data_IF_709713611204
#
_entry.id   IF_709713611204
#
_cell.length_a   1.000
_cell.length_b   1.000
_cell.length_c   1.000
_cell.angle_alpha   90.00
_cell.angle_beta   90.00
_cell.angle_gamma   90.00
#
_symmetry.space_group_name_H-M   'P 1'
#
loop_
_entity.id
_entity.type
_entity.pdbx_description
1 polymer ?
#
# COMPACT_ATOMS: atom_id res chain seq x y z
N UNK A 1 -26.69 2.97 3.85
CA UNK A 1 -26.44 2.45 5.19
C UNK A 1 -25.77 1.51 5.55
N UNK A 2 -24.48 1.58 5.42
CA UNK A 2 -23.13 0.59 5.14
C UNK A 2 -21.69 1.28 5.46
N UNK A 3 -22.09 2.15 5.66
CA UNK A 3 -20.67 3.21 6.25
C UNK A 3 -19.86 3.19 7.91
N UNK A 4 -21.16 3.35 8.93
CA UNK A 4 -21.18 3.57 10.03
C UNK A 4 -20.51 1.97 11.08
N UNK A 5 -21.32 1.30 10.27
CA UNK A 5 -21.07 -0.13 10.89
C UNK A 5 -19.19 -0.29 10.12
N UNK A 6 -18.67 -0.28 9.17
CA UNK A 6 -17.62 -0.45 9.35
C UNK A 6 -16.70 0.09 9.70
N UNK A 7 -16.99 1.55 10.29
CA UNK A 7 -16.08 2.96 11.03
C UNK A 7 -16.16 2.08 12.56
N UNK A 8 -17.04 1.71 12.94
CA UNK A 8 -17.34 0.84 14.52
C UNK A 8 -16.49 -0.36 14.50
N UNK A 9 -16.30 -1.24 13.91
CA UNK A 9 -15.83 -2.34 13.64
C UNK A 9 -14.30 -2.25 13.34
N UNK A 10 -13.79 -1.42 13.00
CA UNK A 10 -12.36 -0.97 12.71
C UNK A 10 -12.16 -0.23 14.07
N UNK A 11 -12.62 0.75 14.65
CA UNK A 11 -12.62 1.09 16.02
C UNK A 11 -12.12 0.06 17.22
N UNK A 12 -13.11 -0.32 16.92
CA UNK A 12 -13.10 -1.86 17.98
C UNK A 12 -12.04 -2.69 18.01
N UNK A 13 -11.57 -3.16 16.81
CA UNK A 13 -10.74 -3.84 16.71
C UNK A 13 -9.33 -3.06 16.90
N UNK A 14 -8.72 -1.43 16.83
CA UNK A 14 -8.13 -0.89 17.22
C UNK A 14 -7.93 -0.65 18.76
N UNK A 15 -8.77 -0.46 19.70
CA UNK A 15 -9.54 -0.57 21.18
C UNK A 15 -8.42 -2.00 21.63
N UNK A 16 -8.83 -3.14 21.37
CA UNK A 16 -8.56 -4.13 21.31
C UNK A 16 -6.78 -4.71 21.33
N UNK A 17 -7.08 -3.86 20.14
CA UNK A 17 -5.08 -3.85 19.90
C UNK A 17 -4.36 -3.09 20.67
N UNK A 18 -4.58 -2.21 21.23
CA UNK A 18 -4.52 -1.13 22.46
C UNK A 18 -4.52 -1.67 23.82
N UNK A 19 -5.66 -2.67 23.94
CA UNK A 19 -5.49 -3.34 25.64
C UNK A 19 -4.60 -4.25 25.38
N UNK A 20 -3.95 -4.86 24.25
CA UNK A 20 -2.85 -5.85 24.45
C UNK A 20 -1.85 -5.27 24.62
N UNK A 21 -1.60 -4.37 23.80
CA UNK A 21 -0.32 -3.61 24.38
C UNK A 21 0.36 -2.90 25.50
N UNK A 22 -1.39 -2.78 26.10
CA UNK A 22 -1.20 -2.12 27.87
C UNK A 22 -1.08 -3.45 29.05
N UNK A 23 -1.88 -4.25 28.15
CA UNK A 23 -1.22 -5.32 29.22
C UNK A 23 0.18 -6.61 29.00
N UNK A 24 0.34 -6.22 27.62
CA UNK A 24 2.21 -6.26 27.59
C UNK A 24 2.89 -5.76 28.02
N UNK A 25 2.78 -4.11 28.69
CA UNK A 25 3.31 -3.25 28.88
C UNK A 25 3.70 -2.81 30.78
N UNK A 26 2.18 -3.80 31.21
CA UNK A 26 1.93 -3.84 32.38
C UNK A 26 2.86 -5.18 33.08
N UNK A 27 3.14 -6.40 32.35
CA UNK A 27 3.56 -7.07 32.66
C UNK A 27 5.13 -6.44 32.81
N UNK A 28 5.81 -5.98 31.78
CA UNK A 28 6.74 -5.44 31.65
C UNK A 28 7.32 -4.66 32.59
N UNK A 29 6.31 -3.86 33.09
CA UNK A 29 6.67 -3.00 34.34
C UNK A 29 6.95 -4.22 35.70
N UNK A 30 6.18 -4.63 35.72
CA UNK A 30 6.08 -5.65 36.95
C UNK A 30 7.44 -6.71 36.89
N UNK A 31 7.57 -6.66 35.87
CA UNK A 31 9.41 -7.83 35.63
C UNK A 31 10.54 -6.95 36.31
N UNK A 32 10.07 -5.75 35.15
CA UNK A 32 11.04 -4.55 35.89
C UNK A 32 10.76 -3.81 37.15
N UNK A 33 10.23 -4.07 38.05
CA UNK A 33 9.62 -3.69 39.48
C UNK A 33 10.42 -4.77 40.60
N UNK A 34 10.58 -6.14 39.79
CA UNK A 34 11.02 -7.35 40.38
C UNK A 34 12.55 -7.14 40.29
N UNK A 35 13.05 -6.98 39.24
CA UNK A 35 14.46 -6.81 39.08
C UNK A 35 14.96 -5.54 39.58
N UNK A 36 14.23 -4.38 40.04
CA UNK A 36 14.86 -2.99 41.35
C UNK A 36 14.88 -3.97 41.97
N UNK A 37 14.10 -4.57 42.62
CA UNK A 37 13.62 -5.28 43.75
C UNK A 37 14.71 -6.08 44.30
N UNK A 38 15.21 -7.54 43.36
CA UNK A 38 16.24 -7.84 43.63
C UNK A 38 17.53 -6.94 43.29
N UNK A 39 17.89 -6.25 42.84
CA UNK A 39 18.72 -5.14 42.92
C UNK A 39 19.20 -4.95 43.96
N UNK A 40 17.83 -4.16 44.44
CA UNK A 40 17.83 -3.36 45.61
C UNK A 40 18.45 -4.39 47.17
N UNK A 41 17.66 -5.73 46.75
CA UNK A 41 18.25 -6.30 47.85
C UNK A 41 19.62 -7.06 47.59
N UNK A 42 20.25 -7.10 46.36
CA UNK A 42 21.22 -7.31 46.11
C UNK A 42 22.59 -5.84 46.63
N UNK A 43 22.18 -4.98 46.81
CA UNK A 43 22.72 -3.93 47.48
C UNK A 43 22.64 -3.50 48.80
N UNK A 44 21.57 -3.99 49.42
CA UNK A 44 21.70 -3.93 50.60
C UNK A 44 21.83 -5.20 51.42
N UNK A 45 23.18 -5.80 50.84
CA UNK A 45 23.93 -6.51 52.44
C UNK A 45 24.79 -4.86 52.86
N UNK A 46 24.40 -4.86 54.13
CA UNK A 46 24.83 -3.67 55.00
C UNK A 46 26.09 -4.07 55.07
N UNK A 47 27.14 -3.18 54.20
CA UNK A 47 27.77 -2.65 54.95
C UNK A 47 28.19 -1.99 56.16
N UNK A 48 27.60 -2.58 56.82
CA UNK A 48 27.65 -1.94 58.01
C UNK A 48 29.60 -1.83 58.28
N UNK A 49 29.63 -0.73 58.73
CA UNK A 49 31.16 -0.51 59.58
C UNK A 49 31.24 -1.43 60.42
N UNK A 50 31.61 -2.45 60.99
CA UNK A 50 32.01 -2.91 62.27
C UNK A 50 31.99 -1.99 63.37
N UNK A 51 30.83 -1.57 63.84
CA UNK A 51 30.86 -0.68 65.01
C UNK A 51 31.61 -1.98 65.79
N UNK A 52 32.65 -1.97 66.62
CA UNK A 52 33.36 -2.63 67.27
C UNK A 52 32.71 -3.51 68.24
N UNK A 53 32.54 -4.46 67.68
CA UNK A 53 32.23 -5.79 68.79
C UNK A 53 32.23 -5.11 70.32
N UNK A 54 31.49 -5.11 70.68
CA UNK A 54 30.88 -4.46 72.56
C UNK A 54 30.90 -5.86 73.51
N UNK A 55 32.45 -6.25 73.68
CA UNK A 55 32.67 -6.93 74.76
C UNK A 55 32.24 -8.53 74.39
N UNK A 56 33.00 -9.22 74.04
CA UNK A 56 33.72 -10.43 73.97
C UNK A 56 34.49 -11.05 74.32
N UNK A 57 35.30 -10.24 75.14
CA UNK A 57 37.05 -10.60 75.36
C UNK A 57 36.83 -12.00 75.85
N UNK A 58 37.20 -12.88 75.07
CA UNK A 58 36.97 -14.75 75.43
C UNK A 58 38.63 -14.46 75.74
N UNK A 59 38.51 -15.01 77.20
CA UNK A 59 39.50 -15.37 77.96
C UNK A 59 40.57 -15.72 77.43
N UNK A 60 40.40 -16.31 75.91
CA UNK A 60 42.21 -16.74 75.33
C UNK A 60 42.42 -15.79 74.98
N UNK A 61 42.48 -14.83 75.00
CA UNK A 61 43.01 -13.31 74.39
C UNK A 61 43.80 -13.10 75.36
N UNK A 62 43.69 -13.23 76.49
CA UNK A 62 43.85 -12.05 77.88
C UNK A 62 45.42 -12.51 78.39
N UNK A 63 46.09 -13.87 78.09
CA UNK A 63 46.93 -14.34 78.03
C UNK A 63 48.35 -14.76 76.76
N UNK A 64 49.50 -14.16 76.73
CA UNK A 64 50.23 -14.36 76.15
C UNK A 64 50.11 -16.28 75.71
N UNK A 65 49.99 -15.97 74.11
CA UNK A 65 50.22 -17.38 73.37
C UNK A 65 51.45 -18.23 73.84
N UNK A 66 51.47 -19.35 73.59
CA UNK A 66 52.65 -20.12 74.04
C UNK A 66 53.34 -20.03 75.10
N UNK A 67 52.98 -19.55 76.53
CA UNK A 67 54.14 -18.90 77.17
C UNK A 67 54.54 -20.09 77.90
N UNK A 68 55.73 -19.74 78.23
CA UNK A 68 57.13 -20.89 78.79
C UNK A 68 57.62 -20.48 80.37
N UNK A 69 57.78 -21.76 80.94
CA UNK A 69 58.63 -21.27 82.18
C UNK A 69 59.74 -20.46 82.29
N UNK A 70 59.74 -18.93 83.05
CA UNK A 70 60.90 -18.22 82.51
C UNK A 70 60.91 -16.54 81.69
N UNK A 71 59.60 -16.99 80.44
CA UNK A 71 59.58 -16.28 79.67
C UNK A 71 58.42 -14.69 80.42
N UNK A 72 58.54 -13.69 79.87
CA UNK A 72 57.94 -12.61 80.08
C UNK A 72 57.07 -11.76 78.79
N UNK A 73 56.31 -11.39 78.96
CA UNK A 73 55.45 -10.85 78.12
C UNK A 73 54.52 -9.50 78.59
N UNK A 74 54.94 -8.47 77.26
CA UNK A 74 54.03 -7.17 77.49
C UNK A 74 53.62 -7.10 76.85
N UNK A 75 52.03 -6.44 76.54
CA UNK A 75 51.21 -6.20 76.07
C UNK A 75 50.77 -4.97 74.80
N UNK A 76 51.55 -4.66 73.77
CA UNK A 76 51.91 -3.61 73.01
C UNK A 76 50.96 -3.04 71.76
N UNK A 77 50.37 -1.87 71.89
CA UNK A 77 49.56 -1.47 70.70
C UNK A 77 50.28 -1.68 69.45
N UNK A 78 49.93 -2.25 68.76
CA UNK A 78 50.84 -2.28 67.28
C UNK A 78 49.19 -1.23 66.42
N UNK A 79 50.14 0.06 65.86
CA UNK A 79 49.41 0.81 64.84
C UNK A 79 48.81 -0.14 63.56
N UNK A 80 48.01 0.57 63.71
CA UNK A 80 46.82 0.37 62.17
C UNK A 80 47.54 0.59 60.75
N UNK A 81 47.94 -0.80 59.69
CA UNK A 81 48.56 -0.21 58.48
C UNK A 81 47.34 -0.06 57.61
N UNK A 82 47.84 0.96 56.84
CA UNK A 82 47.47 1.61 55.63
C UNK A 82 47.73 1.07 54.53
N UNK A 83 46.84 1.33 53.40
CA UNK A 83 47.23 1.24 51.58
C UNK A 83 46.66 2.44 51.45
N UNK A 84 47.56 2.87 50.48
CA UNK A 84 46.76 3.98 49.60
C UNK A 84 46.46 3.58 47.86
N UNK A 85 44.72 3.79 47.59
CA UNK A 85 44.42 2.72 46.60
C UNK A 85 43.80 3.88 45.90
N UNK A 86 44.06 3.95 44.75
CA UNK A 86 43.88 4.81 43.45
C UNK A 86 42.91 3.98 42.93
N UNK A 87 41.51 4.89 43.35
CA UNK A 87 40.23 4.19 42.20
C UNK A 87 40.30 5.55 41.10
N UNK A 88 39.50 5.10 40.02
CA UNK A 88 38.99 5.82 39.00
C UNK A 88 37.56 5.91 38.81
N UNK A 89 37.23 7.32 39.39
CA UNK A 89 35.55 7.75 39.73
C UNK A 89 35.34 8.53 38.53
N UNK A 90 34.08 8.19 37.96
CA UNK A 90 33.77 8.92 37.16
C UNK A 90 32.98 10.35 37.43
N UNK A 91 33.53 11.25 36.84
CA UNK A 91 33.30 12.30 37.03
C UNK A 91 32.16 12.99 36.33
N UNK A 92 32.02 12.43 34.83
CA UNK A 92 31.19 12.91 33.99
C UNK A 92 30.91 11.62 32.90
N UNK A 93 29.41 11.07 32.96
CA UNK A 93 28.87 9.82 31.84
C UNK A 93 29.46 10.85 30.50
N UNK A 94 29.51 9.55 29.25
CA UNK A 94 29.32 10.24 28.50
C UNK A 94 28.45 10.03 27.83
N UNK A 95 28.29 11.54 27.15
CA UNK A 95 27.19 11.90 26.61
C UNK A 95 27.34 12.29 24.63
N UNK A 96 26.09 12.20 24.40
CA UNK A 96 26.21 12.72 22.32
C UNK A 96 25.58 14.20 22.45
N UNK A 97 25.82 14.50 21.10
CA UNK A 97 25.77 16.01 20.94
C UNK A 97 25.53 15.37 19.55
N UNK A 98 24.51 16.21 19.00
CA UNK A 98 23.26 16.57 18.49
C UNK A 98 23.26 17.42 17.33
N UNK A 99 24.27 17.30 16.05
CA UNK A 99 24.13 18.36 15.09
C UNK A 99 23.44 18.71 13.98
N UNK A 100 22.31 18.92 13.89
CA UNK A 100 21.24 19.38 13.01
C UNK A 100 21.86 19.79 11.71
N UNK A 101 22.05 18.64 11.51
CA UNK A 101 22.58 19.39 9.21
C UNK A 101 21.01 19.64 8.58
N UNK A 102 20.92 20.96 8.26
CA UNK A 102 19.52 21.37 7.42
C UNK A 102 19.29 20.76 6.38
N UNK A 103 18.18 20.40 5.60
CA UNK A 103 17.79 19.74 4.49
C UNK A 103 18.51 21.03 3.26
N UNK A 104 18.75 20.31 2.44
CA UNK A 104 18.65 21.16 0.75
C UNK A 104 17.83 20.71 0.28
N UNK A 105 16.92 21.77 -0.42
CA UNK A 105 16.07 21.80 -2.02
C UNK A 105 16.60 22.34 -3.21
N UNK A 106 16.23 21.92 -4.24
CA UNK A 106 16.48 22.03 -5.14
C UNK A 106 15.40 22.43 -5.90
N UNK A 107 15.46 23.06 -7.55
CA UNK A 107 14.50 23.65 -8.12
C UNK A 107 14.05 22.45 -8.83
N UNK A 108 13.19 21.61 -9.23
CA UNK A 108 12.82 20.50 -10.20
C UNK A 108 12.08 21.21 -10.71
N UNK A 109 12.01 20.86 -12.67
CA UNK A 109 10.86 21.20 -13.54
C UNK A 109 10.03 20.01 -13.85
N UNK A 110 8.87 20.45 -13.09
CA UNK A 110 7.34 19.80 -13.54
C UNK A 110 6.98 19.82 -14.86
N UNK A 111 6.12 19.17 -14.90
CA UNK A 111 5.21 19.04 -16.26
C UNK A 111 4.11 18.47 -15.90
N UNK A 112 2.83 19.85 -15.35
CA UNK A 112 1.44 19.27 -14.99
C UNK A 112 0.77 19.79 -15.93
N UNK A 113 -0.40 18.96 -16.46
CA UNK A 113 -1.44 18.78 -17.27
C UNK A 113 -2.24 20.02 -17.16
N UNK A 114 -2.63 21.09 -17.63
CA UNK A 114 -3.28 22.34 -17.20
C UNK A 114 -4.51 22.49 -17.58
N UNK A 115 -4.79 21.65 -19.00
CA UNK A 115 -6.12 21.85 -19.65
C UNK A 115 -5.73 19.87 -20.40
N UNK A 116 -7.25 19.80 -19.83
CA UNK A 116 -7.41 17.99 -20.17
C UNK A 116 -7.28 18.18 -21.88
N UNK A 117 -7.42 16.89 -22.32
CA UNK A 117 -8.00 16.63 -23.45
C UNK A 117 -9.62 16.38 -24.13
N UNK A 118 -10.00 17.54 -24.95
CA UNK A 118 -11.11 17.85 -25.15
C UNK A 118 -11.41 16.63 -26.76
N UNK A 119 -12.78 16.74 -26.65
CA UNK A 119 -13.22 16.20 -28.24
C UNK A 119 -14.16 17.01 -28.78
N UNK A 120 -14.10 18.01 -30.15
CA UNK A 120 -15.35 19.13 -30.73
C UNK A 120 -15.80 17.98 -32.10
N UNK A 121 -16.93 17.87 -31.79
CA UNK A 121 -17.98 17.71 -32.84
C UNK A 121 -17.87 18.37 -34.04
N UNK A 122 -17.68 18.01 -35.39
CA UNK A 122 -17.74 18.94 -36.53
C UNK A 122 -18.89 18.21 -37.25
N UNK A 123 -19.90 18.93 -37.58
CA UNK A 123 -20.75 18.48 -38.11
C UNK A 123 -20.52 18.32 -39.99
N UNK A 124 -20.70 17.26 -40.26
CA UNK A 124 -20.51 17.36 -42.12
C UNK A 124 -21.77 16.99 -42.55
N UNK A 125 -22.71 18.31 -43.53
CA UNK A 125 -23.69 18.52 -43.87
C UNK A 125 -23.90 17.26 -44.95
N UNK A 126 -25.59 16.97 -45.11
CA UNK A 126 -25.91 16.22 -46.06
C UNK A 126 -26.01 16.13 -47.26
N UNK A 127 -25.31 15.56 -47.91
CA UNK A 127 -25.51 15.45 -49.38
C UNK A 127 -26.81 15.09 -50.00
N UNK A 128 -27.23 15.58 -51.35
CA UNK A 128 -28.83 14.95 -51.47
C UNK A 128 -28.83 15.19 -53.37
N UNK A 129 -29.34 13.85 -54.03
CA UNK A 129 -29.42 13.53 -55.01
C UNK A 129 -30.74 13.41 -55.62
N UNK A 130 -30.82 14.81 -56.97
CA UNK A 130 -32.04 14.03 -57.65
C UNK A 130 -31.84 12.57 -58.18
N UNK A 131 -33.26 11.86 -57.73
CA UNK A 131 -33.79 10.62 -58.24
C UNK A 131 -35.24 11.18 -59.22
N UNK A 132 -34.74 9.97 -60.69
CA UNK A 132 -36.03 10.14 -61.78
C UNK A 132 -36.69 8.96 -61.30
N UNK A 133 -38.20 9.42 -61.19
CA UNK A 133 -39.47 7.79 -60.56
C UNK A 133 -39.94 8.36 -62.11
N UNK A 134 -40.53 6.87 -62.60
CA UNK A 134 -41.62 7.08 -63.65
C UNK A 134 -42.73 6.44 -62.60
N UNK A 135 -43.57 7.29 -62.57
CA UNK A 135 -45.19 6.87 -62.21
C UNK A 135 -46.09 6.92 -63.31
N UNK A 136 -46.86 5.88 -63.08
CA UNK A 136 -47.78 5.83 -63.66
C UNK A 136 -48.87 6.70 -63.59
N UNK A 137 -49.45 7.75 -64.47
CA UNK A 137 -50.68 8.79 -64.51
C UNK A 137 -52.11 7.87 -64.76
N UNK A 138 -51.93 7.00 -66.00
CA UNK A 138 -53.13 6.68 -66.61
C UNK A 138 -52.69 5.35 -67.05
N UNK A 139 -53.15 3.92 -66.87
CA UNK A 139 -53.62 2.84 -67.31
C UNK A 139 -53.90 2.54 -68.53
N UNK A 140 -53.43 1.12 -68.97
CA UNK A 140 -53.69 1.50 -71.00
C UNK A 140 -55.71 0.38 -70.64
N UNK A 141 -55.92 1.29 -71.89
CA UNK A 141 -57.36 1.02 -71.70
C UNK A 141 -57.47 0.33 -73.34
N UNK A 142 -59.21 0.05 -73.44
CA UNK A 142 -59.74 -0.49 -74.88
C UNK A 142 -60.83 0.16 -75.29
N UNK A 143 -60.96 0.38 -76.26
CA UNK A 143 -61.93 1.32 -76.75
C UNK A 143 -62.52 0.03 -78.08
N UNK A 144 -63.87 -0.14 -78.21
CA UNK A 144 -64.31 -1.01 -79.05
C UNK A 144 -65.44 -0.27 -80.22
N UNK A 145 -64.79 -0.11 -81.44
CA UNK A 145 -65.82 0.29 -82.67
C UNK A 145 -66.56 -0.13 -83.70
N UNK A 146 -67.83 -0.04 -83.85
CA UNK A 146 -68.62 -0.88 -84.02
C UNK A 146 -69.12 -0.47 -85.92
N UNK A 147 -69.14 -1.90 -86.54
CA UNK A 147 -69.65 -0.97 -88.39
C UNK A 147 -70.79 -1.99 -88.46
N UNK A 148 -72.02 -1.17 -89.04
CA UNK A 148 -73.31 -1.53 -89.54
C UNK A 148 -73.17 -2.14 -90.90
N UNK A 149 -74.24 -3.04 -90.91
CA UNK A 149 -74.63 -4.21 -91.55
C UNK A 149 -75.44 -4.06 -92.67
N UNK A 150 -75.12 -4.29 -94.17
CA UNK A 150 -75.35 -3.86 -95.32
C UNK A 150 -76.66 -4.66 -96.34
N UNK A 151 -77.56 -4.32 -96.89
CA UNK A 151 -78.83 -5.09 -97.34
C UNK A 151 -78.53 -4.73 -98.77
N UNK A 152 -79.29 -5.80 -100.00
CA UNK A 152 -79.38 -5.54 -100.92
C UNK A 152 -81.13 -6.26 -101.41
N UNK A 153 -81.90 -5.90 -102.66
CA UNK A 153 -82.86 -6.10 -103.40
C UNK A 153 -83.22 -6.71 -104.48
N UNK A 154 -83.89 -7.63 -104.61
CA UNK A 154 -84.06 -8.68 -105.41
C UNK A 154 -85.72 -8.47 -105.78
N UNK A 155 -86.27 -8.95 -107.45
CA UNK A 155 -87.44 -8.42 -108.19
C UNK A 155 -87.70 -10.11 -108.81
N UNK A 156 -89.10 -10.01 -108.54
CA UNK A 156 -89.70 -11.41 -108.94
C UNK A 156 -91.20 -11.07 -110.05
N UNK A 157 -91.67 -12.18 -110.98
CA UNK A 157 -92.93 -11.52 -111.67
C UNK A 157 -94.06 -12.79 -111.80
N UNK A 158 -95.30 -12.76 -111.35
CA UNK A 158 -96.25 -13.72 -111.14
C UNK A 158 -97.09 -13.26 -112.11
N UNK A 159 -98.10 -14.15 -112.33
CA UNK A 159 -99.22 -14.31 -113.34
C UNK A 159 -100.61 -13.66 -112.65
N UNK A 160 -101.10 -12.72 -113.73
CA UNK A 160 -102.36 -11.82 -113.28
C UNK A 160 -104.09 -12.55 -113.57
N UNK A 161 -103.87 -12.36 -115.06
CA UNK A 161 -104.71 -13.02 -115.68
C UNK A 161 -104.54 -14.63 -116.94
N UNK A 162 -105.03 -15.55 -117.49
CA UNK A 162 -105.39 -16.36 -118.11
C UNK A 162 -106.39 -15.81 -119.21
N UNK A 163 -106.17 -16.66 -120.82
CA UNK A 163 -106.06 -16.30 -122.20
C UNK A 163 -108.01 -16.65 -122.09
N UNK A 164 -108.55 -16.45 -123.11
CA UNK A 164 -110.02 -16.88 -123.39
C UNK A 164 -110.62 -16.86 -124.98
N UNK A 165 -111.49 -17.41 -125.35
CA UNK A 165 -112.31 -17.02 -126.67
C UNK A 165 -113.67 -16.66 -127.12
N UNK A 166 -114.12 -15.84 -127.78
CA UNK A 166 -115.45 -15.13 -128.15
C UNK A 166 -116.19 -15.03 -129.61
N UNK A 167 -117.46 -14.88 -130.25
CA UNK A 167 -117.71 -14.93 -131.40
C UNK A 167 -118.09 -14.15 -132.16
N UNK A 168 -118.05 -13.82 -133.88
CA UNK A 168 -118.60 -12.98 -134.49
C UNK A 168 -118.73 -13.45 -135.64
N UNK A 169 -119.55 -12.24 -136.30
CA UNK A 169 -120.33 -13.04 -137.72
C UNK A 169 -119.65 -13.08 -139.16
N UNK A 170 -119.87 -13.95 -139.79
CA UNK A 170 -119.33 -14.36 -141.47
C UNK A 170 -120.12 -14.30 -142.71
N UNK A 171 -119.84 -14.26 -144.11
CA UNK A 171 -120.69 -13.80 -145.09
C UNK A 171 -119.93 -14.66 -146.37
N UNK A 172 -120.76 -15.46 -146.92
CA UNK A 172 -120.81 -16.22 -148.00
C UNK A 172 -121.29 -16.42 -149.15
N UNK A 173 -121.17 -16.77 -150.80
CA UNK A 173 -121.76 -16.05 -151.72
C UNK A 173 -123.74 -16.75 -152.21
N UNK A 174 -124.09 -17.61 -152.15
CA UNK A 174 -125.47 -17.50 -152.08
C UNK A 174 -126.15 -17.48 -151.33
N UNK A 175 -126.95 -16.59 -151.35
CA UNK A 175 -128.00 -16.11 -149.99
C UNK A 175 -129.30 -16.64 -150.53
N UNK A 176 -130.24 -17.19 -149.97
CA UNK A 176 -131.77 -17.78 -149.19
C UNK A 176 -132.24 -18.33 -150.29
N UNK A 177 -133.09 -19.02 -150.22
CA UNK A 177 -133.82 -19.82 -151.29
C UNK A 177 -135.51 -19.71 -150.58
N UNK A 178 -135.60 -20.08 -149.30
CA UNK A 178 -137.07 -19.89 -148.63
C UNK A 178 -137.15 -19.68 -147.11
N UNK A 179 -138.11 -19.31 -146.27
CA UNK A 179 -138.68 -19.49 -145.01
C UNK A 179 -138.50 -19.96 -143.85
N UNK A 180 -137.23 -21.41 -144.15
CA UNK A 180 -136.76 -21.54 -142.51
C UNK A 180 -135.33 -22.17 -143.02
N UNK A 181 -134.08 -20.67 -142.06
CA UNK A 181 -132.83 -21.31 -141.99
C UNK A 181 -132.24 -20.15 -142.36
N UNK A 182 -131.47 -19.78 -141.76
CA UNK A 182 -129.87 -19.93 -142.26
C UNK A 182 -129.03 -17.96 -142.74
N UNK A 183 -128.33 -17.70 -141.21
CA UNK A 183 -126.84 -16.91 -140.84
C UNK A 183 -125.89 -17.57 -140.19
N UNK A 184 -124.73 -17.19 -140.33
CA UNK A 184 -123.38 -18.14 -140.33
C UNK A 184 -122.86 -17.31 -138.99
N UNK A 185 -121.90 -17.75 -138.74
CA UNK A 185 -120.92 -17.26 -137.24
C UNK A 185 -119.67 -17.92 -137.06
N UNK A 186 -118.45 -17.30 -136.71
CA UNK A 186 -116.95 -18.14 -136.33
C UNK A 186 -116.13 -17.11 -135.23
N UNK A 187 -115.56 -18.12 -134.56
CA UNK A 187 -114.61 -18.10 -132.98
C UNK A 187 -113.45 -17.50 -133.43
N UNK A 188 -113.07 -16.30 -132.15
CA UNK A 188 -111.61 -16.31 -132.17
C UNK A 188 -110.96 -16.32 -130.35
N UNK A 189 -109.86 -16.03 -130.30
CA UNK A 189 -109.35 -15.94 -129.10
C UNK A 189 -108.05 -14.62 -127.96
N UNK A 190 -107.83 -14.65 -127.27
CA UNK A 190 -107.06 -13.33 -126.76
C UNK A 190 -106.54 -13.83 -125.74
N UNK A 191 -105.21 -13.76 -125.77
CA UNK A 191 -104.02 -14.09 -124.78
C UNK A 191 -103.99 -13.49 -122.87
N UNK A 192 -102.94 -14.19 -122.29
CA UNK A 192 -103.00 -13.97 -120.79
C UNK A 192 -101.77 -12.83 -120.39
N UNK A 193 -101.90 -12.37 -119.43
CA UNK A 193 -100.79 -11.22 -118.66
C UNK A 193 -100.35 -11.30 -117.26
N UNK A 194 -98.91 -10.73 -116.95
CA UNK A 194 -98.54 -10.88 -115.80
C UNK A 194 -97.92 -9.67 -114.81
N UNK A 195 -97.77 -9.51 -113.45
CA UNK A 195 -96.79 -8.50 -112.90
C UNK A 195 -95.73 -8.91 -111.63
N UNK A 196 -94.58 -7.93 -111.66
CA UNK A 196 -93.35 -8.12 -110.86
C UNK A 196 -94.05 -7.63 -109.27
N UNK A 197 -92.69 -8.21 -108.55
CA UNK A 197 -93.13 -7.50 -107.20
C UNK A 197 -91.43 -7.79 -106.08
N UNK A 198 -91.04 -6.70 -105.18
CA UNK A 198 -89.48 -7.21 -104.50
C UNK A 198 -88.99 -6.99 -103.53
N UNK A 199 -88.56 -7.97 -102.97
CA UNK A 199 -87.86 -7.94 -101.61
C UNK A 199 -86.20 -8.18 -101.52
N UNK A 200 -86.19 -7.27 -100.07
CA UNK A 200 -84.34 -7.06 -99.64
C UNK A 200 -84.13 -8.38 -98.49
N UNK A 201 -83.09 -8.36 -99.13
CA UNK A 201 -81.74 -9.65 -98.01
C UNK A 201 -81.13 -9.28 -97.56
N UNK A 202 -80.20 -9.23 -96.52
CA UNK A 202 -79.16 -9.02 -95.68
C UNK A 202 -77.37 -9.72 -96.53
N UNK A 203 -76.86 -8.82 -96.76
CA UNK A 203 -75.34 -9.73 -97.49
C UNK A 203 -74.37 -9.10 -96.71
N UNK A 204 -74.00 -8.22 -95.91
CA UNK A 204 -73.14 -8.64 -94.52
C UNK A 204 -73.29 -8.18 -93.37
N UNK A 205 -73.32 -8.89 -91.99
CA UNK A 205 -73.27 -8.91 -90.84
C UNK A 205 -72.58 -7.57 -90.06
N UNK A 206 -73.03 -6.71 -89.27
CA UNK A 206 -72.19 -5.96 -87.90
C UNK A 206 -70.95 -6.26 -87.31
N UNK A 207 -69.74 -5.71 -87.60
CA UNK A 207 -68.70 -6.63 -86.65
C UNK A 207 -68.18 -5.54 -85.97
N UNK A 208 -67.42 -6.06 -85.07
CA UNK A 208 -66.57 -4.89 -84.11
C UNK A 208 -65.61 -5.27 -83.75
N UNK A 209 -64.69 -4.28 -83.86
CA UNK A 209 -63.06 -4.40 -83.70
C UNK A 209 -62.37 -3.36 -82.40
N UNK A 210 -61.44 -4.25 -81.46
CA UNK A 210 -60.71 -3.60 -80.18
C UNK A 210 -59.60 -2.83 -80.77
N UNK A 211 -59.49 -1.85 -80.30
CA UNK A 211 -57.79 -0.69 -80.47
C UNK A 211 -57.79 -0.65 -78.75
N UNK A 212 -56.35 -1.34 -78.49
CA UNK A 212 -55.88 -0.96 -77.44
C UNK A 212 -54.83 0.32 -77.15
N UNK A 213 -55.00 1.37 -76.00
CA UNK A 213 -54.66 2.77 -75.74
C UNK A 213 -53.16 2.55 -75.11
N UNK A 214 -52.20 2.65 -74.90
CA UNK A 214 -51.15 2.52 -74.22
C UNK A 214 -51.18 3.28 -72.81
N UNK A 215 -50.67 2.69 -71.81
CA UNK A 215 -50.13 3.59 -70.59
C UNK A 215 -49.21 4.38 -70.73
N UNK A 216 -50.19 5.82 -69.91
CA UNK A 216 -49.11 7.00 -69.86
C UNK A 216 -48.53 7.21 -68.21
N UNK A 217 -47.18 6.97 -68.52
CA UNK A 217 -46.12 7.61 -67.27
C UNK A 217 -46.02 8.71 -67.16
N UNK A 218 -45.63 9.52 -66.20
CA UNK A 218 -44.99 10.94 -65.89
C UNK A 218 -43.88 10.39 -65.10
N UNK A 219 -42.48 11.22 -65.47
CA UNK A 219 -41.23 11.13 -64.73
C UNK A 219 -41.33 12.34 -63.68
N UNK A 220 -41.33 12.05 -62.36
CA UNK A 220 -41.23 12.89 -61.40
C UNK A 220 -39.98 12.73 -60.86
N UNK A 221 -39.30 13.98 -60.23
CA UNK A 221 -37.68 14.29 -60.19
C UNK A 221 -38.27 14.66 -58.29
N UNK A 222 -37.87 13.60 -57.47
CA UNK A 222 -37.42 13.66 -56.06
C UNK A 222 -35.80 13.89 -56.05
N UNK A 223 -35.79 14.76 -54.95
CA UNK A 223 -34.43 14.91 -53.72
C UNK A 223 -34.15 14.00 -53.13
N UNK A 224 -33.69 12.96 -52.74
CA UNK A 224 -33.97 12.22 -52.09
C UNK A 224 -32.03 12.48 -50.96
N UNK A 225 -32.07 12.59 -49.58
CA UNK A 225 -30.69 12.10 -49.20
C UNK A 225 -29.82 11.04 -49.87
N UNK A 226 -28.70 11.80 -50.40
CA UNK A 226 -27.67 10.66 -50.91
C UNK A 226 -26.36 10.60 -49.64
N UNK A 227 -26.49 11.36 -49.13
CA UNK A 227 -25.53 10.77 -47.82
C UNK A 227 -26.17 11.55 -46.35
N UNK A 228 -26.55 10.85 -45.22
CA UNK A 228 -27.10 11.74 -43.92
C UNK A 228 -26.30 12.58 -43.74
N UNK A 229 -26.58 13.56 -42.84
CA UNK A 229 -25.51 14.39 -42.14
C UNK A 229 -24.71 13.63 -41.02
N UNK A 230 -23.55 13.55 -40.81
CA UNK A 230 -22.57 12.70 -40.08
C UNK A 230 -21.60 13.71 -39.10
N UNK A 231 -21.46 13.52 -37.98
CA UNK A 231 -20.25 14.11 -37.10
C UNK A 231 -19.50 13.38 -37.01
N UNK A 232 -18.38 14.42 -37.34
CA UNK A 232 -17.02 14.07 -37.01
C UNK A 232 -16.07 14.30 -35.87
N UNK A 233 -15.68 13.45 -35.02
CA UNK A 233 -15.13 13.99 -33.50
C UNK A 233 -13.80 14.50 -34.12
N UNK A 234 -13.24 15.49 -33.49
CA UNK A 234 -11.42 16.35 -33.98
C UNK A 234 -11.01 16.10 -32.15
N UNK A 235 -9.87 15.41 -32.03
CA UNK A 235 -9.38 15.99 -31.00
C UNK A 235 -8.94 16.76 -30.78
N UNK A 236 -8.35 17.15 -29.52
CA UNK A 236 -7.91 18.83 -29.10
C UNK A 236 -6.82 17.71 -27.74
N UNK A 237 -5.63 17.82 -28.12
CA UNK A 237 -4.58 17.18 -26.96
C UNK A 237 -4.68 18.31 -25.92
N UNK A 238 -4.43 17.58 -24.76
CA UNK A 238 -3.92 18.48 -23.43
C UNK A 238 -2.89 18.89 -23.75
N UNK A 239 -3.05 20.23 -22.79
CA UNK A 239 -1.81 21.41 -22.61
C UNK A 239 -1.22 20.74 -21.49
N UNK A 240 0.41 20.89 -21.18
CA UNK A 240 1.15 20.83 -20.04
C UNK A 240 1.95 21.80 -19.85
N UNK A 241 2.11 22.52 -19.08
CA UNK A 241 2.66 23.78 -18.87
C UNK A 241 4.08 23.12 -17.31
N UNK A 242 4.80 23.63 -17.62
CA UNK A 242 6.34 23.59 -16.58
C UNK A 242 6.38 24.12 -15.82
N UNK A 243 5.96 23.83 -14.69
CA UNK A 243 6.14 24.57 -13.15
C UNK A 243 7.48 24.01 -12.82
N UNK A 244 8.44 25.48 -11.75
CA UNK A 244 9.21 24.98 -11.09
C UNK A 244 9.06 24.54 -9.77
N UNK A 245 9.08 23.25 -9.18
CA UNK A 245 8.68 22.57 -7.92
C UNK A 245 10.43 22.74 -7.27
N UNK A 246 10.17 22.81 -5.94
CA UNK A 246 10.83 22.89 -4.78
C UNK A 246 10.92 21.50 -4.02
N UNK A 247 12.22 20.76 -4.82
CA UNK A 247 12.05 19.42 -4.41
C UNK A 247 13.29 19.48 -2.97
N UNK A 248 13.02 18.28 -2.12
CA UNK A 248 14.19 17.91 -1.36
C UNK A 248 15.46 17.44 -1.92
N UNK A 249 16.44 18.23 -2.20
CA UNK A 249 17.49 17.50 -2.53
C UNK A 249 18.58 16.75 -1.84
N UNK A 250 18.73 17.05 -0.35
CA UNK A 250 18.89 16.54 0.90
C UNK A 250 18.17 16.27 1.57
N UNK A 251 18.00 15.52 2.39
CA UNK A 251 16.74 15.55 3.94
C UNK A 251 17.76 16.08 5.11
N UNK A 252 16.86 16.39 5.71
CA UNK A 252 17.75 17.18 7.01
C UNK A 252 18.45 15.62 7.88
N UNK A 253 19.72 16.06 8.49
CA UNK A 253 19.71 14.91 9.18
C UNK A 253 20.74 15.13 10.20
N UNK A 254 20.86 14.23 11.46
CA UNK A 254 21.29 13.93 12.81
C UNK A 254 22.45 13.35 12.58
N UNK A 255 23.70 14.74 12.96
CA UNK A 255 24.69 14.11 13.21
C UNK A 255 25.21 13.65 14.90
N UNK A 256 25.96 12.53 15.18
CA UNK A 256 25.91 12.09 16.34
C UNK A 256 27.25 11.97 16.53
N UNK A 257 27.53 13.04 18.07
CA UNK A 257 28.97 13.09 18.22
C UNK A 257 29.40 12.30 19.54
N UNK A 258 29.80 11.55 19.45
CA UNK A 258 30.58 10.98 21.03
C UNK A 258 31.23 11.75 21.67
N UNK A 259 30.78 11.94 23.03
CA UNK A 259 31.93 12.42 24.10
C UNK A 259 32.16 11.81 25.30
N UNK A 260 33.60 11.38 25.10
CA UNK A 260 33.60 9.76 26.09
C UNK A 260 33.83 10.44 27.16
N UNK A 261 33.40 9.56 28.25
CA UNK A 261 33.32 9.48 29.19
C UNK A 261 34.60 9.94 30.61
N UNK A 262 34.44 10.85 31.51
CA UNK A 262 35.54 12.08 31.88
C UNK A 262 35.88 11.10 33.29
N UNK A 263 36.77 10.80 33.76
CA UNK A 263 37.47 10.15 35.11
C UNK A 263 38.64 10.62 35.64
N UNK A 264 38.65 10.70 36.73
CA UNK A 264 39.55 11.03 38.21
C UNK A 264 40.14 10.30 38.60
N UNK A 265 40.98 10.32 38.82
CA UNK A 265 41.32 9.21 40.00
C UNK A 265 42.07 10.00 41.34
N UNK A 266 41.13 9.15 42.07
CA UNK A 266 40.58 9.49 44.14
C UNK A 266 41.94 8.68 44.21
N UNK A 267 42.80 9.09 45.44
CA UNK A 267 43.39 8.38 46.73
C UNK A 267 42.74 8.38 47.54
N UNK A 268 42.77 7.33 48.06
CA UNK A 268 42.18 7.12 49.38
C UNK A 268 42.73 6.21 50.13
N UNK A 269 42.85 6.13 51.34
CA UNK A 269 43.73 5.32 52.38
C UNK A 269 42.44 4.46 52.77
N UNK A 270 42.92 3.25 52.54
CA UNK A 270 42.23 2.02 52.89
C UNK A 270 42.92 1.36 54.06
N UNK A 271 42.29 1.06 55.12
CA UNK A 271 43.54 0.49 56.23
C UNK A 271 42.64 -1.02 56.08
N UNK A 272 44.73 -1.60 55.87
CA UNK A 272 44.69 -3.55 55.16
C UNK A 272 44.10 -3.54 56.41
N UNK A 273 44.58 -3.55 58.05
CA UNK A 273 44.65 -3.98 59.10
C UNK A 273 44.42 -2.98 60.54
N UNK A 274 43.59 -3.35 61.47
CA UNK A 274 43.13 -2.25 62.89
C UNK A 274 44.34 -2.64 63.23
N UNK A 275 44.59 -1.40 64.35
CA UNK A 275 45.74 -1.44 65.01
C UNK A 275 44.99 -2.46 66.31
N UNK A 276 45.48 -3.60 67.20
CA UNK A 276 45.60 -4.44 68.03
C UNK A 276 46.71 -4.15 68.67
N UNK A 277 46.06 -5.28 70.20
CA UNK A 277 46.77 -5.15 71.14
C UNK A 277 47.71 -6.52 70.77
N UNK A 278 48.96 -6.74 70.57
CA UNK A 278 49.80 -7.82 70.27
C UNK A 278 50.88 -7.73 71.61
N UNK A 279 50.79 -9.43 71.68
CA UNK A 279 52.07 -9.93 72.94
C UNK A 279 53.16 -10.04 72.49
N UNK A 280 54.02 -9.44 72.93
CA UNK A 280 55.74 -9.26 72.62
C UNK A 280 56.01 -9.46 73.94
N UNK A 281 56.92 -10.74 73.88
CA UNK A 281 58.22 -11.14 74.59
C UNK A 281 59.70 -10.27 75.20
N UNK A 282 59.21 -10.22 76.34
CA UNK A 282 60.30 -8.94 76.89
C UNK A 282 61.51 -10.05 77.81
N UNK A 283 62.43 -9.28 77.97
CA UNK A 283 63.86 -9.91 78.86
C UNK A 283 62.85 -9.55 80.07
N UNK A 284 62.83 -11.08 81.08
CA UNK A 284 62.26 -11.20 82.59
C UNK A 284 63.03 -10.33 83.71
N UNK A 285 62.27 -10.01 84.48
CA UNK A 285 62.82 -9.21 85.83
C UNK A 285 63.94 -10.08 86.18
N UNK A 286 63.76 -11.06 86.57
CA UNK A 286 64.70 -12.41 86.98
C UNK A 286 65.73 -12.75 86.06
N UNK A 287 66.18 -12.35 84.52
CA UNK A 287 67.11 -12.11 83.51
C UNK A 287 67.87 -11.19 83.46
N UNK A 288 67.10 -10.30 84.34
CA UNK A 288 67.68 -8.74 84.34
C UNK A 288 68.67 -8.34 85.24
N UNK A 289 69.51 -9.09 85.05
CA UNK A 289 70.87 -9.47 86.58
C UNK A 289 71.65 -7.86 85.60
N UNK A 290 72.38 -7.29 86.53
CA UNK A 290 73.81 -6.32 86.28
C UNK A 290 74.54 -6.90 85.34
N UNK A 291 75.37 -8.27 85.35
CA UNK A 291 75.94 -8.84 84.53
C UNK A 291 74.71 -9.01 82.68
N UNK A 292 73.91 -9.21 83.14
CA UNK A 292 73.12 -9.45 81.76
C UNK A 292 73.10 -8.27 81.06
N UNK A 293 73.13 -7.40 81.97
CA UNK A 293 72.53 -5.78 81.09
C UNK A 293 74.42 -5.32 81.03
N UNK A 294 75.15 -5.26 81.26
CA UNK A 294 76.30 -5.21 81.05
C UNK A 294 77.06 -6.25 79.89
N UNK A 295 76.22 -7.13 79.30
CA UNK A 295 76.55 -8.17 77.96
C UNK A 295 75.64 -7.38 77.00
N UNK A 296 74.45 -7.26 77.35
CA UNK A 296 73.51 -6.00 76.53
C UNK A 296 74.15 -4.98 75.85
N UNK A 297 74.87 -3.81 76.79
CA UNK A 297 75.25 -2.90 76.94
C UNK A 297 76.64 -2.79 75.91
N UNK A 298 77.08 -3.64 76.53
CA UNK A 298 78.76 -4.35 75.40
C UNK A 298 78.41 -4.46 74.10
N UNK A 299 77.27 -5.38 73.63
CA UNK A 299 76.83 -5.89 72.68
C UNK A 299 76.75 -4.88 71.93
N UNK A 300 75.44 -3.92 72.19
CA UNK A 300 74.84 -2.50 71.51
C UNK A 300 76.08 -1.84 71.13
N UNK A 301 76.95 -1.76 71.83
CA UNK A 301 78.35 -0.60 71.61
C UNK A 301 79.23 -1.43 70.72
N UNK A 302 79.04 -2.93 70.77
CA UNK A 302 79.90 -3.37 69.56
C UNK A 302 78.86 -3.09 68.35
N UNK A 303 77.87 -3.26 68.36
CA UNK A 303 77.12 -3.46 66.93
C UNK A 303 77.05 -1.87 66.33
N UNK A 304 77.69 -0.91 67.27
CA UNK A 304 77.83 0.47 67.03
C UNK A 304 76.92 1.76 67.19
N UNK A 305 76.31 0.82 68.60
CA UNK A 305 75.19 2.09 69.19
C UNK A 305 75.62 2.22 71.10
N UNK A 306 75.77 3.15 71.19
CA UNK A 306 76.26 3.80 72.24
C UNK A 306 75.14 3.55 73.06
N UNK A 307 75.32 2.83 74.28
CA UNK A 307 74.19 2.68 75.54
C UNK A 307 74.39 3.95 76.23
N UNK A 308 75.41 4.45 76.52
CA UNK A 308 76.09 5.39 77.67
C UNK A 308 77.13 4.11 78.37
N UNK A 309 76.95 4.64 79.98
CA UNK A 309 77.90 4.35 80.68
C UNK A 309 77.70 2.77 80.66
N UNK A 310 78.60 1.72 80.32
CA UNK A 310 78.37 0.16 80.73
C UNK A 310 78.29 -0.09 82.58
N UNK A 311 77.24 0.28 82.65
CA UNK A 311 77.20 0.30 84.38
C UNK A 311 76.25 -0.74 84.85
N UNK A 312 75.76 -1.51 83.60
CA UNK A 312 74.75 -2.62 84.36
C UNK A 312 73.05 -2.57 84.37
N UNK A 313 73.26 -1.18 84.19
CA UNK A 313 71.58 -0.71 84.38
C UNK A 313 70.63 -0.06 83.66
N UNK A 314 69.44 -0.28 83.19
CA UNK A 314 68.96 0.03 81.80
C UNK A 314 68.32 1.65 82.13
N UNK A 315 69.13 2.23 81.52
CA UNK A 315 68.80 3.63 81.39
C UNK A 315 68.41 4.43 80.44
N UNK A 316 68.02 5.75 80.12
CA UNK A 316 67.56 6.41 78.94
C UNK A 316 68.36 6.45 77.80
N UNK A 317 69.71 6.32 78.22
CA UNK A 317 70.24 6.49 76.80
C UNK A 317 70.72 4.51 76.32
N UNK A 318 70.93 3.55 76.91
CA UNK A 318 70.52 2.28 76.98
C UNK A 318 69.75 1.93 75.86
N UNK A 319 68.25 2.44 76.54
CA UNK A 319 66.82 2.11 76.06
C UNK A 319 67.02 2.98 74.62
N UNK A 320 67.52 4.32 74.43
CA UNK A 320 67.91 5.13 73.18
C UNK A 320 68.17 4.41 71.96
N UNK A 321 69.52 3.72 72.62
CA UNK A 321 71.01 2.43 71.55
C UNK A 321 69.93 1.73 71.34
N UNK A 322 68.73 0.98 72.08
CA UNK A 322 68.26 -0.33 71.95
C UNK A 322 67.15 0.02 70.64
N UNK A 323 66.37 0.94 70.92
CA UNK A 323 65.03 1.35 69.92
C UNK A 323 65.70 1.92 69.04
N UNK A 324 67.00 2.63 68.50
CA UNK A 324 67.76 2.65 67.56
C UNK A 324 68.38 1.64 66.90
N UNK A 325 68.64 0.63 67.49
CA UNK A 325 69.06 -0.70 67.24
C UNK A 325 68.09 -1.46 66.41
N UNK A 326 66.59 -1.58 67.19
CA UNK A 326 65.61 -2.24 66.70
C UNK A 326 65.17 -1.67 65.30
N UNK A 327 65.33 -0.12 65.32
CA UNK A 327 64.66 0.28 64.27
C UNK A 327 65.43 -0.32 63.16
N UNK A 328 67.16 -0.06 62.83
CA UNK A 328 67.86 0.30 62.18
C UNK A 328 68.03 -1.60 61.45
N UNK A 329 67.64 -2.79 62.52
CA UNK A 329 67.24 -3.90 62.11
C UNK A 329 65.79 -4.29 61.67
N UNK A 330 65.01 -3.95 61.84
CA UNK A 330 63.52 -3.97 61.37
C UNK A 330 63.03 -4.94 62.85
N UNK A 331 63.65 -4.72 63.94
CA UNK A 331 63.04 -5.28 65.18
C UNK A 331 61.37 -4.14 65.61
N UNK A 332 60.65 -5.02 66.47
CA UNK A 332 59.81 -4.11 67.18
C UNK A 332 60.47 -2.99 68.06
N UNK A 333 60.13 -1.56 67.78
CA UNK A 333 60.67 -1.10 68.95
C UNK A 333 59.89 -0.65 70.07
N UNK A 334 59.92 -1.45 71.14
CA UNK A 334 58.96 -1.57 72.56
C UNK A 334 59.63 -0.64 73.18
N UNK A 335 58.60 -0.05 74.52
CA UNK A 335 59.22 0.41 75.42
C UNK A 335 59.93 -0.16 76.56
N UNK A 336 60.30 -1.72 76.12
CA UNK A 336 60.98 -2.85 76.98
C UNK A 336 61.72 -3.58 75.72
N UNK A 337 62.70 -4.21 76.60
CA UNK A 337 63.49 -4.86 76.33
C UNK A 337 63.39 -5.87 75.56
N UNK A 338 63.12 -6.50 74.31
CA UNK A 338 62.30 -7.59 73.94
C UNK A 338 63.22 -8.82 74.02
N UNK A 339 62.81 -9.99 73.64
CA UNK A 339 63.85 -10.89 73.45
C UNK A 339 64.27 -10.89 72.36
N UNK A 340 63.56 -10.53 70.97
CA UNK A 340 64.01 -10.40 70.19
C UNK A 340 65.48 -9.48 69.78
N UNK A 341 65.77 -8.99 70.36
CA UNK A 341 66.46 -7.52 69.81
C UNK A 341 68.19 -8.74 70.83
N UNK A 342 67.51 -8.80 72.45
CA UNK A 342 68.63 -9.78 73.23
C UNK A 342 69.34 -10.81 71.91
N UNK A 343 68.01 -11.72 71.57
CA UNK A 343 69.00 -12.68 70.54
C UNK A 343 69.24 -12.13 69.62
N UNK A 344 69.38 -11.11 68.97
CA UNK A 344 70.02 -10.48 68.23
C UNK A 344 71.22 -10.12 68.34
N UNK A 345 71.36 -9.30 69.43
CA UNK A 345 72.41 -8.94 70.01
C UNK A 345 73.41 -9.79 70.17
N UNK A 346 72.89 -11.37 70.26
CA UNK A 346 73.92 -12.76 70.11
C UNK A 346 74.24 -12.82 71.90
N UNK A 347 73.04 -12.66 72.85
CA UNK A 347 73.14 -12.49 73.78
C UNK A 347 72.13 -13.42 74.56
N UNK A 348 72.44 -14.41 75.39
CA UNK A 348 71.36 -15.36 76.02
C UNK A 348 70.46 -14.80 76.59
N UNK A 349 69.25 -15.28 76.06
CA UNK A 349 67.98 -14.42 77.07
C UNK A 349 67.97 -15.17 78.33
N UNK A 350 68.46 -16.36 78.37
CA UNK A 350 68.01 -17.01 79.83
C UNK A 350 69.46 -16.92 80.24
#
# INVERSE_FOLDING_TARGET
MGGADDELSSRQAALSEQEAQLKEREAALAQREKDIQAKAASMQTPSQPAMADGGNYGAGDMLPPDAQPGECYSRVWVEPEYKTVTKRVLVRDASEKIEVVPAKYQTAKQRVMVEEASTKLVTVPATYKTVTERVMIKPASKKIVTTPAVYETVKERVLDKPAHTTWKKGTGPIQRIDDTTGEIMCLVEVPASYKTISRRVLKTPAGTQTVEEPAVFKTVTKKVVATPATTKTVEIPAKYATIDVTEIASPAQEKRVEIPAEYSSVTTREMVSNGRMEWRSILCETNTTKAKITQIQEALLKAGYDPGPIDGAIGVETMRAVNNYQRAKGLPVDKYLNIATVKSLGVSPN
#
